data_IF_318893673869
#
_entry.id   IF_318893673869
#
_cell.length_a   1.000
_cell.length_b   1.000
_cell.length_c   1.000
_cell.angle_alpha   90.00
_cell.angle_beta   90.00
_cell.angle_gamma   90.00
#
_symmetry.space_group_name_H-M   'P 1'
#
loop_
_entity.id
_entity.type
_entity.pdbx_description
1 polymer ?
#
# COMPACT_ATOMS: atom_id res chain seq x y z
N UNK A 1 11.10 11.00 24.12
CA UNK A 1 9.91 11.26 23.07
C UNK A 1 8.70 10.32 23.76
N UNK A 2 7.32 10.88 23.13
CA UNK A 2 6.25 10.17 23.53
C UNK A 2 5.98 9.03 23.20
N UNK A 3 5.39 7.85 23.95
CA UNK A 3 4.87 6.56 23.66
C UNK A 3 3.77 6.76 22.77
N UNK A 4 3.57 5.94 21.28
CA UNK A 4 2.32 6.14 20.42
C UNK A 4 1.46 5.16 20.17
N UNK A 5 0.05 5.16 20.52
CA UNK A 5 -0.55 3.93 20.08
C UNK A 5 -1.48 3.76 18.90
N UNK A 6 -1.75 3.03 18.51
CA UNK A 6 -2.61 2.90 17.44
C UNK A 6 -4.01 2.35 18.32
N UNK A 7 -5.01 2.77 18.16
CA UNK A 7 -6.28 2.74 18.91
C UNK A 7 -7.64 1.96 17.73
N UNK A 8 -7.34 2.37 16.51
CA UNK A 8 -7.99 1.89 15.41
C UNK A 8 -7.89 1.42 14.06
N UNK A 9 -7.85 1.17 13.07
CA UNK A 9 -7.86 0.67 12.07
C UNK A 9 -8.82 0.05 11.05
N UNK A 10 -9.43 0.64 10.36
CA UNK A 10 -10.05 0.75 9.01
C UNK A 10 -9.71 0.80 7.91
N UNK A 11 -10.23 0.21 6.81
CA UNK A 11 -10.16 0.08 5.72
C UNK A 11 -11.74 0.05 4.69
N UNK A 12 -11.80 0.28 3.42
CA UNK A 12 -12.55 -0.12 2.77
C UNK A 12 -12.41 -1.46 1.99
N UNK A 13 -13.26 -2.67 1.19
CA UNK A 13 -13.00 -3.46 0.81
C UNK A 13 -12.12 -2.95 -0.36
N UNK A 14 -11.48 -3.51 -1.08
CA UNK A 14 -10.77 -3.01 -2.55
C UNK A 14 -11.43 -3.63 -4.18
N UNK A 15 -12.26 -2.40 -5.05
CA UNK A 15 -12.74 -2.78 -5.67
C UNK A 15 -11.84 -3.01 -6.77
N UNK A 16 -12.50 -3.07 -8.31
CA UNK A 16 -11.55 -3.62 -9.26
C UNK A 16 -11.72 -1.92 -10.32
N UNK A 17 -10.10 -1.80 -10.39
CA UNK A 17 -10.03 -0.48 -11.08
C UNK A 17 -9.75 -0.10 -12.27
N UNK A 18 -11.35 -0.52 -12.65
CA UNK A 18 -12.10 -0.63 -14.29
C UNK A 18 -13.06 0.09 -13.93
N UNK A 19 -13.70 0.77 -14.99
CA UNK A 19 -15.38 1.70 -15.39
C UNK A 19 -16.26 0.58 -14.65
N UNK A 20 -16.12 -0.52 -14.73
CA UNK A 20 -16.99 -1.95 -14.82
C UNK A 20 -16.71 -2.04 -13.39
N UNK A 21 -15.82 -1.94 -12.07
CA UNK A 21 -16.08 -2.32 -11.18
C UNK A 21 -16.76 -1.97 -9.66
N UNK A 22 -17.34 -2.27 -8.98
CA UNK A 22 -18.13 -1.76 -8.15
C UNK A 22 -17.66 -0.67 -7.30
N UNK A 23 -16.55 0.23 -7.32
CA UNK A 23 -16.21 1.33 -6.21
C UNK A 23 -16.07 2.29 -7.66
N UNK A 24 -16.63 2.37 -8.40
CA UNK A 24 -16.09 3.39 -9.51
C UNK A 24 -17.13 4.42 -9.76
N UNK A 25 -18.21 4.07 -9.00
CA UNK A 25 -19.22 4.71 -8.48
C UNK A 25 -19.18 5.73 -7.63
N UNK A 26 -18.24 5.51 -6.65
CA UNK A 26 -18.08 6.19 -5.82
C UNK A 26 -16.87 6.80 -5.38
N UNK A 27 -16.91 8.40 -5.31
CA UNK A 27 -15.51 8.81 -5.51
C UNK A 27 -14.59 8.65 -4.87
N UNK A 28 -13.04 9.05 -4.78
CA UNK A 28 -12.05 8.94 -3.92
C UNK A 28 -12.35 9.66 -2.67
N UNK A 29 -12.65 10.71 -2.86
CA UNK A 29 -13.56 11.46 -1.67
C UNK A 29 -14.56 11.41 -0.82
N UNK A 30 -15.15 10.32 -1.03
CA UNK A 30 -16.84 9.48 -0.38
C UNK A 30 -15.97 8.64 0.28
N UNK A 31 -15.13 7.57 -0.02
CA UNK A 31 -14.05 6.67 -0.16
C UNK A 31 -13.55 7.01 1.22
N UNK A 32 -12.76 7.83 1.23
CA UNK A 32 -12.02 8.70 2.77
C UNK A 32 -12.56 9.20 3.23
N UNK A 33 -14.19 10.01 3.27
CA UNK A 33 -14.97 10.46 4.14
C UNK A 33 -15.80 8.78 4.76
N UNK A 34 -16.07 8.24 4.06
CA UNK A 34 -16.48 6.99 5.05
C UNK A 34 -15.69 6.17 5.78
N UNK A 35 -13.67 6.22 5.17
CA UNK A 35 -13.25 5.73 6.83
C UNK A 35 -13.06 6.77 7.98
N UNK A 36 -13.20 7.82 7.60
CA UNK A 36 -13.53 8.52 8.62
C UNK A 36 -14.18 8.67 9.53
N UNK A 37 -15.70 8.58 8.94
CA UNK A 37 -16.72 8.35 9.40
C UNK A 37 -16.69 7.12 10.43
N UNK A 38 -16.32 6.32 10.07
CA UNK A 38 -16.32 4.90 10.60
C UNK A 38 -15.20 4.69 11.69
N UNK A 39 -13.67 5.28 11.54
CA UNK A 39 -13.16 5.89 12.95
C UNK A 39 -13.74 6.96 14.21
N UNK A 40 -14.73 7.70 13.46
CA UNK A 40 -15.50 8.68 14.61
C UNK A 40 -16.52 7.79 14.99
N UNK A 41 -17.11 7.31 14.23
CA UNK A 41 -18.66 6.11 14.65
C UNK A 41 -18.23 5.33 15.60
N UNK A 42 -16.70 4.75 15.33
CA UNK A 42 -16.81 2.99 15.78
C UNK A 42 -16.59 3.61 17.62
N UNK A 43 -15.37 4.80 17.62
CA UNK A 43 -14.66 4.93 19.17
C UNK A 43 -15.39 6.44 19.54
N UNK A 44 -16.73 6.66 19.74
CA UNK A 44 -17.53 7.09 19.83
C UNK A 44 -16.85 8.58 20.07
N UNK A 45 -16.05 9.28 18.80
CA UNK A 45 -14.50 10.47 18.77
C UNK A 45 -14.83 11.34 19.20
N UNK A 46 -14.33 12.30 20.10
CA UNK A 46 -14.70 13.94 19.91
C UNK A 46 -13.53 13.92 18.96
N UNK A 47 -14.09 14.75 17.61
CA UNK A 47 -13.32 14.82 16.33
C UNK A 47 -12.75 16.20 16.96
N UNK A 48 -12.74 17.17 17.75
CA UNK A 48 -12.24 18.11 18.30
C UNK A 48 -10.71 17.75 18.82
N UNK A 49 -10.63 16.70 19.42
CA UNK A 49 -9.16 16.48 19.89
C UNK A 49 -8.16 15.43 18.78
N UNK A 50 -8.77 15.40 17.67
CA UNK A 50 -7.82 14.97 16.34
C UNK A 50 -7.46 16.15 15.98
N UNK A 51 -6.05 16.54 15.73
CA UNK A 51 -5.42 17.52 15.71
C UNK A 51 -4.80 17.43 13.99
N UNK A 52 -5.01 16.45 13.39
CA UNK A 52 -4.43 16.74 11.70
C UNK A 52 -4.65 14.81 11.36
N UNK A 53 -5.28 15.06 9.95
CA UNK A 53 -5.51 13.68 9.03
C UNK A 53 -4.19 14.41 8.08
N UNK A 54 -3.42 13.22 8.30
CA UNK A 54 -2.18 12.69 6.76
C UNK A 54 -2.57 11.60 6.10
N UNK A 55 -2.62 12.47 4.38
CA UNK A 55 -3.32 10.80 3.73
C UNK A 55 -2.47 11.05 2.51
N UNK A 56 -2.11 10.10 2.26
CA UNK A 56 -1.36 9.09 1.28
C UNK A 56 -2.12 9.42 -0.20
N UNK A 57 -2.09 9.94 -1.06
CA UNK A 57 -2.59 9.99 -2.47
C UNK A 57 -1.48 10.04 -3.93
N UNK A 58 -1.40 9.30 -4.55
CA UNK A 58 -0.02 8.68 -5.67
C UNK A 58 -0.24 9.84 -6.74
N UNK A 59 -1.88 9.75 -7.24
CA UNK A 59 -2.29 10.23 -8.52
C UNK A 59 -2.80 11.90 -7.87
N UNK A 60 -2.47 13.38 -7.20
CA UNK A 60 -3.11 13.82 -6.81
C UNK A 60 -3.79 15.52 -7.69
N UNK A 61 -3.98 14.81 -8.42
CA UNK A 61 -5.18 15.27 -9.40
C UNK A 61 -6.69 15.41 -9.52
N UNK A 62 -6.93 15.68 -9.83
CA UNK A 62 -8.97 15.86 -10.24
C UNK A 62 -9.70 15.81 -9.03
N UNK A 63 -9.98 14.80 -8.76
CA UNK A 63 -10.89 14.40 -8.05
C UNK A 63 -10.38 13.78 -6.62
N UNK A 64 -8.99 13.65 -6.92
CA UNK A 64 -7.62 13.42 -5.80
C UNK A 64 -7.05 14.72 -5.64
N UNK A 65 -7.10 15.16 -5.95
CA UNK A 65 -6.91 17.20 -5.76
C UNK A 65 -7.29 17.91 -4.68
N UNK A 66 -6.50 18.71 -4.74
CA UNK A 66 -7.19 19.98 -4.12
C UNK A 66 -6.74 19.77 -2.07
N UNK A 67 -5.94 19.03 -1.96
CA UNK A 67 -5.92 18.64 -0.02
C UNK A 67 -7.13 17.63 0.09
N UNK A 68 -7.58 16.61 -0.52
CA UNK A 68 -8.32 15.22 -0.37
C UNK A 68 -8.70 14.91 1.03
N UNK A 69 -7.58 15.21 1.70
CA UNK A 69 -7.51 14.97 3.07
C UNK A 69 -8.29 16.27 3.96
N UNK A 70 -8.04 17.46 3.65
CA UNK A 70 -9.00 18.13 4.63
C UNK A 70 -10.42 18.16 4.47
N UNK A 71 -10.76 18.04 2.33
CA UNK A 71 -11.75 18.28 2.13
C UNK A 71 -12.85 16.47 2.40
N UNK A 72 -12.05 15.32 3.05
CA UNK A 72 -12.58 14.24 3.61
C UNK A 72 -12.97 14.38 4.84
N UNK A 73 -12.36 15.29 5.16
CA UNK A 73 -12.53 15.34 6.89
C UNK A 73 -13.76 16.17 7.34
N UNK A 74 -13.99 17.20 6.47
CA UNK A 74 -15.14 18.11 6.51
C UNK A 74 -16.09 17.58 5.65
N UNK A 75 -15.80 16.40 5.03
CA UNK A 75 -17.41 15.55 4.46
C UNK A 75 -17.46 14.65 5.51
N UNK A 76 -16.49 14.50 5.82
CA UNK A 76 -16.96 13.15 7.48
C UNK A 76 -17.35 13.44 8.73
N UNK A 77 -17.88 15.34 8.32
CA UNK A 77 -18.15 16.00 9.89
C UNK A 77 -17.37 15.87 11.18
N UNK A 78 -16.12 15.65 10.55
CA UNK A 78 -15.43 16.13 11.59
C UNK A 78 -15.42 18.09 12.12
N UNK A 79 -14.63 17.97 13.67
CA UNK A 79 -14.54 19.38 13.46
C UNK A 79 -13.80 20.46 13.23
N UNK A 80 -14.36 21.70 12.48
CA UNK A 80 -14.13 22.41 11.67
C UNK A 80 -12.08 22.70 12.18
N UNK A 81 -11.36 22.69 13.38
CA UNK A 81 -10.06 22.77 13.69
C UNK A 81 -9.14 21.84 13.05
N UNK A 82 -9.63 20.30 12.88
CA UNK A 82 -8.72 19.49 12.24
C UNK A 82 -8.70 19.78 11.05
N UNK A 83 -6.62 20.11 11.12
CA UNK A 83 -6.18 19.90 9.74
C UNK A 83 -6.08 18.44 9.08
N UNK A 84 -5.81 19.15 7.87
CA UNK A 84 -5.61 18.20 6.74
C UNK A 84 -4.55 18.34 5.72
N UNK A 85 -3.61 16.93 5.43
CA UNK A 85 -2.43 17.28 4.01
C UNK A 85 -2.43 15.72 3.17
N UNK A 86 -2.32 16.41 2.51
CA UNK A 86 -2.17 15.24 1.65
C UNK A 86 -0.63 15.32 1.01
N UNK A 87 -0.36 13.78 0.99
CA UNK A 87 1.01 13.44 0.95
C UNK A 87 1.44 12.50 -0.33
N UNK A 88 2.33 12.79 -1.15
CA UNK A 88 2.83 11.70 -2.01
C UNK A 88 4.46 11.06 -2.07
N UNK A 89 4.54 9.55 -1.54
CA UNK A 89 5.81 8.92 -1.73
C UNK A 89 5.32 7.34 -2.21
N UNK A 90 4.80 7.70 -3.30
CA UNK A 90 4.67 6.27 -4.50
C UNK A 90 3.67 5.21 -3.30
N UNK A 91 3.75 4.27 -4.08
CA UNK A 91 3.17 2.84 -3.07
C UNK A 91 3.40 2.97 -1.25
N UNK A 92 4.57 3.71 -1.31
CA UNK A 92 4.35 4.23 0.48
C UNK A 92 3.82 4.63 1.40
N UNK A 93 2.79 5.58 0.42
CA UNK A 93 1.94 7.19 0.79
C UNK A 93 1.04 6.71 2.01
N UNK A 94 0.26 5.58 2.43
CA UNK A 94 -0.38 5.49 3.17
C UNK A 94 0.24 4.78 4.55
N UNK A 95 1.76 4.11 4.17
CA UNK A 95 2.19 3.88 5.66
C UNK A 95 3.18 4.96 5.77
N UNK A 96 3.94 5.92 4.88
CA UNK A 96 4.28 7.59 5.34
C UNK A 96 3.46 8.08 6.04
N UNK A 97 2.14 8.81 5.49
CA UNK A 97 0.99 9.20 6.31
C UNK A 97 0.84 8.52 7.82
N UNK A 98 0.95 7.13 7.88
CA UNK A 98 0.75 6.94 9.72
C UNK A 98 2.15 7.16 9.82
N UNK A 99 3.55 7.17 9.57
CA UNK A 99 4.85 7.60 10.21
C UNK A 99 4.76 8.92 10.58
N UNK A 100 4.26 9.93 9.44
CA UNK A 100 4.16 11.53 9.95
C UNK A 100 3.37 11.62 11.14
N UNK A 101 1.64 10.64 11.12
CA UNK A 101 1.19 11.05 12.20
C UNK A 101 1.94 10.94 13.42
N UNK A 102 2.27 9.28 13.41
CA UNK A 102 2.94 9.05 14.66
C UNK A 102 3.97 9.89 14.71
N UNK A 103 4.65 10.62 14.29
CA UNK A 103 6.05 11.77 14.70
C UNK A 103 5.40 12.70 14.95
N UNK A 104 4.40 13.56 14.81
CA UNK A 104 3.73 14.54 15.20
C UNK A 104 3.46 14.56 16.46
N UNK A 105 3.02 13.10 16.67
CA UNK A 105 2.37 12.74 18.44
C UNK A 105 3.62 12.71 19.66
N UNK A 106 4.76 11.45 18.63
CA UNK A 106 6.02 11.47 19.81
C UNK A 106 6.71 12.40 19.59
N UNK A 107 6.87 13.83 18.72
CA UNK A 107 7.39 15.11 19.33
C UNK A 107 6.44 16.16 19.90
N UNK A 108 5.54 15.82 20.42
CA UNK A 108 4.73 16.64 20.95
C UNK A 108 3.60 17.50 20.32
N UNK A 109 3.85 17.83 19.14
CA UNK A 109 3.12 18.40 18.03
C UNK A 109 1.69 18.35 18.28
N UNK A 110 1.23 16.59 17.89
CA UNK A 110 -0.14 16.09 18.31
C UNK A 110 -0.63 15.33 19.12
N UNK A 111 -1.76 15.52 20.07
CA UNK A 111 -1.86 14.62 20.69
C UNK A 111 -2.49 13.23 20.06
N UNK A 112 -3.36 13.43 19.50
CA UNK A 112 -3.92 12.41 18.40
C UNK A 112 -4.09 12.74 16.91
N UNK A 113 -4.09 12.10 15.82
CA UNK A 113 -3.76 12.22 14.91
C UNK A 113 -4.23 10.88 13.76
N UNK A 114 -4.89 11.01 12.72
CA UNK A 114 -5.08 10.11 11.66
C UNK A 114 -3.92 9.92 10.63
N UNK A 115 -3.46 9.10 10.33
CA UNK A 115 -2.52 8.75 9.22
C UNK A 115 -3.39 7.68 7.94
N UNK A 116 -3.49 7.52 6.83
CA UNK A 116 -3.82 6.69 5.97
C UNK A 116 -3.77 6.94 5.23
N UNK A 117 -4.99 6.89 3.54
CA UNK A 117 -4.94 7.14 1.94
C UNK A 117 -5.85 6.48 1.33
N UNK A 118 -5.73 7.44 0.39
CA UNK A 118 -7.00 6.91 -0.14
C UNK A 118 -6.19 6.58 -2.57
N UNK A 119 -7.13 6.18 -2.88
CA UNK A 119 -7.02 5.55 -4.34
C UNK A 119 -7.54 5.49 -4.81
N UNK A 120 -8.32 6.00 -5.97
CA UNK A 120 -9.28 5.77 -6.98
C UNK A 120 -8.97 5.52 -8.60
N UNK A 121 -8.10 4.06 -8.79
CA UNK A 121 -7.57 4.21 -10.09
C UNK A 121 -8.31 4.06 -11.49
N UNK A 122 -9.62 3.49 -11.10
CA UNK A 122 -10.69 3.25 -11.93
C UNK A 122 -11.27 4.47 -12.21
N UNK A 123 -11.13 5.92 -11.67
CA UNK A 123 -11.69 7.39 -12.13
C UNK A 123 -10.66 8.03 -12.38
N UNK A 124 -9.33 7.85 -11.51
CA UNK A 124 -7.99 8.71 -11.89
C UNK A 124 -6.40 7.98 -11.91
N UNK A 125 -6.27 7.55 -13.17
CA UNK A 125 -5.97 6.58 -13.75
C UNK A 125 -4.41 6.69 -13.39
N UNK A 126 -3.50 5.91 -13.50
CA UNK A 126 -2.22 5.80 -12.91
C UNK A 126 -1.39 6.35 -13.61
N UNK A 127 -0.34 7.25 -13.29
CA UNK A 127 0.61 8.26 -14.14
C UNK A 127 -0.48 9.50 -14.87
N UNK A 128 -1.87 10.37 -13.82
CA UNK A 128 -2.91 10.90 -14.49
C UNK A 128 -2.09 12.39 -13.92
N UNK A 129 -0.95 12.23 -12.97
CA UNK A 129 -0.18 13.42 -11.84
C UNK A 129 1.00 13.87 -12.74
N UNK A 130 1.38 12.82 -14.07
CA UNK A 130 2.49 13.19 -14.98
C UNK A 130 3.77 12.67 -14.23
N UNK A 131 4.76 13.55 -14.80
CA UNK A 131 6.35 13.63 -13.91
C UNK A 131 7.06 13.57 -14.53
N UNK A 132 8.10 14.25 -13.93
CA UNK A 132 9.52 14.22 -14.82
C UNK A 132 10.22 12.95 -15.13
N UNK A 133 10.35 11.84 -14.74
CA UNK A 133 10.72 10.55 -14.74
C UNK A 133 10.25 9.94 -16.24
N UNK A 134 9.24 9.95 -16.97
CA UNK A 134 8.71 9.82 -17.96
C UNK A 134 8.74 10.72 -18.79
N UNK A 135 9.04 12.52 -18.59
CA UNK A 135 8.44 13.39 -19.71
C UNK A 135 9.61 14.39 -19.53
N UNK A 136 11.18 14.04 -19.06
CA UNK A 136 11.70 14.86 -18.93
C UNK A 136 13.14 13.96 -19.53
N UNK A 137 13.51 14.19 -20.62
CA UNK A 137 14.68 12.89 -21.07
C UNK A 137 16.19 13.18 -20.08
N UNK A 138 16.42 14.21 -19.95
CA UNK A 138 17.56 14.83 -19.08
C UNK A 138 17.16 13.85 -17.69
N UNK A 139 15.92 13.70 -16.99
CA UNK A 139 15.93 13.14 -15.65
C UNK A 139 16.15 11.94 -16.01
N UNK A 140 15.20 10.78 -17.01
CA UNK A 140 15.19 10.00 -17.54
C UNK A 140 16.74 9.55 -17.63
N UNK A 141 17.45 9.72 -18.40
CA UNK A 141 18.64 9.32 -18.69
C UNK A 141 19.79 9.29 -17.36
N UNK A 142 19.28 10.41 -16.51
CA UNK A 142 20.52 10.30 -15.44
C UNK A 142 20.36 9.57 -14.50
N UNK A 143 18.81 9.34 -14.81
CA UNK A 143 18.60 8.09 -13.56
C UNK A 143 18.27 6.58 -14.15
N UNK A 144 18.50 5.83 -15.04
CA UNK A 144 18.17 4.67 -16.10
C UNK A 144 16.48 4.84 -15.32
N UNK A 145 16.13 5.21 -15.89
CA UNK A 145 14.56 5.11 -15.50
C UNK A 145 14.02 3.97 -16.10
N UNK A 146 13.75 3.02 -15.94
CA UNK A 146 12.31 2.28 -16.62
C UNK A 146 11.16 1.86 -16.12
N UNK A 147 10.56 1.26 -16.72
CA UNK A 147 9.08 1.08 -15.74
C UNK A 147 8.87 0.01 -14.94
N UNK A 148 8.14 0.77 -13.25
CA UNK A 148 8.37 -0.59 -12.51
C UNK A 148 8.14 -2.09 -13.03
N UNK A 149 7.62 -2.92 -13.40
CA UNK A 149 7.12 -3.84 -14.31
C UNK A 149 8.56 -4.10 -14.50
N UNK A 150 9.64 -3.73 -15.03
CA UNK A 150 10.61 -4.33 -15.99
C UNK A 150 11.69 -4.52 -14.87
N UNK A 151 11.08 -3.16 -13.82
CA UNK A 151 12.39 -3.45 -12.69
C UNK A 151 11.54 -4.68 -11.75
N UNK A 152 10.87 -5.16 -11.92
CA UNK A 152 10.38 -6.39 -11.33
C UNK A 152 11.27 -7.92 -12.29
N UNK A 153 11.05 -7.52 -13.55
CA UNK A 153 11.70 -8.45 -14.11
C UNK A 153 13.17 -8.34 -14.32
N UNK A 154 13.85 -7.14 -13.61
CA UNK A 154 15.25 -6.99 -13.61
C UNK A 154 15.50 -8.06 -12.59
N UNK A 155 14.92 -7.61 -11.34
CA UNK A 155 14.65 -8.23 -10.01
C UNK A 155 15.00 -10.03 -10.55
N UNK A 156 14.11 -10.41 -10.87
CA UNK A 156 13.86 -11.67 -11.30
C UNK A 156 14.92 -12.24 -12.21
N UNK A 157 15.46 -11.46 -12.98
CA UNK A 157 16.43 -12.41 -14.00
C UNK A 157 17.96 -11.84 -12.58
N UNK A 158 17.83 -10.79 -11.92
CA UNK A 158 19.79 -10.84 -11.72
C UNK A 158 19.64 -11.77 -10.45
N UNK A 159 18.26 -12.32 -10.02
CA UNK A 159 18.00 -13.76 -8.61
C UNK A 159 17.98 -14.97 -9.15
N UNK A 160 17.38 -14.95 -10.28
CA UNK A 160 17.16 -16.19 -11.25
C UNK A 160 15.67 -16.70 -10.61
N UNK A 161 15.15 -15.83 -10.63
CA UNK A 161 13.71 -16.23 -10.18
C UNK A 161 12.69 -16.55 -11.58
N UNK A 162 12.73 -18.26 -11.66
CA UNK A 162 11.77 -18.71 -12.79
C UNK A 162 10.17 -18.14 -12.52
N UNK A 163 9.61 -18.09 -13.86
CA UNK A 163 8.06 -17.66 -13.67
C UNK A 163 7.39 -18.82 -13.21
N UNK A 164 7.66 -19.83 -12.80
CA UNK A 164 7.13 -21.47 -11.78
C UNK A 164 7.43 -20.42 -10.23
N UNK A 165 8.64 -19.52 -10.25
CA UNK A 165 8.78 -19.06 -8.87
C UNK A 165 7.76 -18.02 -8.59
N UNK A 166 7.59 -17.40 -9.40
CA UNK A 166 6.67 -16.40 -8.95
C UNK A 166 5.03 -16.88 -9.27
N UNK A 167 4.79 -17.47 -10.37
CA UNK A 167 2.85 -17.93 -9.91
C UNK A 167 3.20 -18.34 -9.05
N UNK A 168 3.94 -19.47 -8.37
CA UNK A 168 3.87 -19.84 -6.77
C UNK A 168 3.63 -19.36 -5.98
N UNK A 169 4.41 -18.01 -5.77
CA UNK A 169 4.23 -17.02 -4.73
C UNK A 169 2.14 -16.67 -4.76
N UNK A 170 2.11 -16.09 -6.28
CA UNK A 170 1.20 -15.70 -6.74
C UNK A 170 -0.39 -16.25 -6.06
N UNK A 171 -0.14 -17.92 -6.83
CA UNK A 171 -0.94 -18.93 -6.09
C UNK A 171 -1.19 -18.57 -3.98
N UNK A 172 -0.37 -18.84 -3.88
CA UNK A 172 -0.02 -18.73 -2.62
C UNK A 172 -0.77 -17.21 -1.96
N UNK A 173 -0.48 -16.42 -2.13
CA UNK A 173 -1.57 -14.87 -2.23
C UNK A 173 -2.98 -14.98 -2.22
N UNK A 174 -3.22 -16.06 -3.26
CA UNK A 174 -4.78 -16.11 -3.23
C UNK A 174 -5.15 -16.95 -2.37
N UNK A 175 -4.52 -18.08 -2.07
CA UNK A 175 -5.21 -19.02 -1.47
C UNK A 175 -5.23 -18.45 0.09
N UNK A 176 -4.20 -17.51 0.93
CA UNK A 176 -3.92 -17.26 1.95
C UNK A 176 -5.12 -16.07 2.14
N UNK A 177 -5.57 -15.22 0.97
CA UNK A 177 -6.36 -14.04 1.29
C UNK A 177 -8.30 -15.05 1.40
N UNK A 178 -8.31 -15.76 0.62
CA UNK A 178 -9.56 -16.57 0.31
C UNK A 178 -9.72 -16.97 1.93
N UNK A 179 -8.87 -17.91 2.43
CA UNK A 179 -8.88 -18.43 3.61
C UNK A 179 -9.20 -17.73 4.97
N UNK A 180 -8.29 -15.66 4.69
CA UNK A 180 -8.29 -14.96 6.19
C UNK A 180 -9.84 -14.66 5.87
N UNK A 181 -10.31 -14.22 4.55
CA UNK A 181 -11.88 -14.18 4.34
C UNK A 181 -13.12 -15.05 5.27
N UNK A 182 -12.82 -16.58 4.27
CA UNK A 182 -13.29 -17.27 5.30
C UNK A 182 -13.71 -16.99 6.92
N UNK A 183 -12.34 -17.30 7.46
CA UNK A 183 -11.87 -17.25 8.68
C UNK A 183 -12.14 -16.15 9.45
N UNK A 184 -12.99 -15.07 8.63
CA UNK A 184 -13.56 -13.50 9.37
C UNK A 184 -12.09 -12.64 9.53
N UNK A 185 -10.43 -13.34 9.00
CA UNK A 185 -9.60 -12.40 10.10
C UNK A 185 -9.80 -10.93 9.55
N UNK A 186 -10.50 -10.31 8.77
CA UNK A 186 -10.81 -9.01 7.93
C UNK A 186 -11.71 -8.46 8.55
N UNK A 187 -12.96 -8.80 9.26
CA UNK A 187 -14.15 -8.56 10.00
C UNK A 187 -13.92 -7.55 10.70
N UNK A 188 -12.88 -7.08 11.96
CA UNK A 188 -12.69 -5.42 12.73
C UNK A 188 -12.45 -4.44 11.65
N UNK A 189 -11.17 -4.53 10.47
CA UNK A 189 -10.45 -3.57 9.71
C UNK A 189 -11.87 -3.09 8.24
N UNK A 190 -12.67 -4.01 7.80
CA UNK A 190 -13.29 -4.15 6.66
C UNK A 190 -14.42 -3.64 6.72
N UNK A 191 -14.54 -2.63 6.49
CA UNK A 191 -15.60 -1.61 6.62
C UNK A 191 -16.51 -1.78 5.06
N UNK A 192 -17.75 -2.19 5.17
CA UNK A 192 -18.22 -2.07 3.73
C UNK A 192 -18.60 -0.69 3.57
N UNK A 193 -18.36 -0.32 2.05
CA UNK A 193 -18.73 0.73 0.97
C UNK A 193 -20.14 1.05 0.90
N UNK A 194 -20.88 1.87 1.31
CA UNK A 194 -22.47 2.61 0.94
C UNK A 194 -21.92 3.48 -0.18
N UNK A 195 -22.64 3.20 -1.53
CA UNK A 195 -23.48 4.96 -1.96
C UNK A 195 -24.58 5.95 -1.36
N UNK A 196 -25.06 6.81 -1.88
CA UNK A 196 -25.62 7.77 -1.44
C UNK A 196 -26.46 7.54 -0.33
N UNK A 197 -27.47 6.74 -1.62
CA UNK A 197 -28.62 6.07 -0.45
C UNK A 197 -28.89 5.09 0.87
N UNK A 198 -27.52 4.58 0.76
CA UNK A 198 -26.97 3.87 2.21
C UNK A 198 -26.86 2.62 1.79
N UNK A 199 -26.98 2.37 0.92
CA UNK A 199 -26.71 0.96 0.06
C UNK A 199 -25.69 0.19 0.09
N UNK A 200 -25.31 -1.05 0.43
CA UNK A 200 -23.72 -1.16 0.44
C UNK A 200 -23.46 -2.00 -0.66
N UNK A 201 -22.30 -1.39 -1.84
CA UNK A 201 -21.81 -1.53 -2.65
C UNK A 201 -20.87 -2.84 -3.01
N UNK A 202 -19.95 -2.80 -1.60
CA UNK A 202 -18.96 -3.63 -1.57
C UNK A 202 -18.74 -4.17 -0.55
N UNK A 203 -18.76 -5.22 0.27
CA UNK A 203 -18.25 -5.51 1.88
C UNK A 203 -17.07 -6.56 1.52
N UNK A 204 -16.54 -6.80 0.20
CA UNK A 204 -15.44 -7.64 0.32
C UNK A 204 -14.71 -7.43 -1.19
N UNK A 205 -13.27 -8.21 -0.67
CA UNK A 205 -12.33 -7.43 -1.96
C UNK A 205 -13.00 -8.12 -3.00
N UNK A 206 -12.82 -7.22 -4.39
CA UNK A 206 -13.36 -7.95 -5.95
C UNK A 206 -12.80 -8.47 -6.36
N UNK A 207 -10.84 -7.70 -6.06
CA UNK A 207 -10.21 -8.44 -7.33
C UNK A 207 -9.46 -10.15 -7.11
N UNK A 208 -9.87 -10.40 -6.21
CA UNK A 208 -9.44 -12.41 -5.60
C UNK A 208 -9.55 -13.15 -6.36
N UNK A 209 -9.23 -13.95 -7.07
CA UNK A 209 -8.83 -15.15 -7.78
C UNK A 209 -8.93 -16.58 -7.03
N UNK A 210 -9.63 -16.88 -6.08
CA UNK A 210 -9.37 -18.11 -5.27
C UNK A 210 -8.87 -19.24 -5.91
N UNK A 211 -9.66 -19.59 -7.20
CA UNK A 211 -9.35 -20.66 -8.16
C UNK A 211 -8.09 -20.19 -9.08
N UNK A 212 -7.15 -19.83 -8.99
CA UNK A 212 -6.02 -19.29 -10.06
C UNK A 212 -5.01 -20.99 -9.17
N UNK A 213 -4.89 -21.22 -10.49
CA UNK A 213 -3.55 -22.73 -10.93
C UNK A 213 -2.70 -21.99 -11.62
N UNK A 214 -1.59 -22.71 -11.04
CA UNK A 214 -0.57 -22.89 -12.06
C UNK A 214 -0.76 -23.22 -13.40
N UNK A 215 -1.48 -23.55 -14.02
CA UNK A 215 -2.00 -23.78 -15.45
C UNK A 215 -3.44 -22.73 -15.95
N UNK A 216 -3.66 -22.52 -15.13
CA UNK A 216 -4.32 -20.98 -15.31
C UNK A 216 -3.65 -19.43 -15.52
N UNK A 217 -2.38 -19.62 -14.68
CA UNK A 217 -1.53 -18.88 -14.47
C UNK A 217 -0.32 -18.89 -16.11
N UNK A 218 0.15 -20.18 -16.37
CA UNK A 218 0.72 -20.22 -17.18
C UNK A 218 0.78 -19.72 -18.85
N UNK A 219 -0.82 -19.48 -19.12
CA UNK A 219 -1.04 -19.65 -19.97
C UNK A 219 -1.17 -17.81 -20.19
N UNK A 220 -0.94 -16.84 -19.51
CA UNK A 220 -0.91 -15.65 -19.44
C UNK A 220 0.51 -15.13 -20.19
N UNK A 221 0.45 -13.89 -20.85
CA UNK A 221 1.54 -13.54 -21.39
C UNK A 221 2.47 -12.28 -20.63
N UNK A 222 3.82 -12.39 -20.25
CA UNK A 222 4.02 -11.43 -19.92
C UNK A 222 3.67 -9.80 -20.12
N UNK A 223 3.70 -9.02 -19.26
CA UNK A 223 2.47 -7.87 -19.08
C UNK A 223 4.09 -6.94 -19.51
N UNK A 224 4.67 -6.88 -19.13
CA UNK A 224 5.94 -5.73 -19.61
C UNK A 224 7.45 -6.05 -20.61
N UNK A 225 7.24 -7.27 -21.23
CA UNK A 225 8.23 -7.54 -22.61
C UNK A 225 7.91 -7.05 -23.87
N UNK A 226 6.61 -6.45 -24.41
CA UNK A 226 6.81 -5.93 -25.34
C UNK A 226 7.50 -3.96 -25.05
N UNK A 227 6.87 -3.56 -24.09
CA UNK A 227 7.31 -2.31 -23.33
C UNK A 227 9.18 -2.78 -23.04
N UNK A 228 9.64 -3.80 -23.02
CA UNK A 228 11.14 -3.55 -22.58
C UNK A 228 11.95 -3.67 -23.39
N UNK A 229 11.26 -4.33 -25.02
CA UNK A 229 11.99 -4.77 -25.92
C UNK A 229 11.96 -3.82 -27.01
N UNK A 230 10.30 -3.28 -26.89
CA UNK A 230 10.30 -2.14 -28.39
C UNK A 230 10.68 -0.44 -28.06
N UNK A 231 10.41 -0.01 -26.50
CA UNK A 231 10.73 1.05 -26.23
C UNK A 231 12.20 1.56 -25.40
N UNK A 232 13.01 0.41 -25.78
CA UNK A 232 14.41 0.23 -24.99
C UNK A 232 14.62 0.29 -23.70
N UNK A 233 13.95 -0.32 -22.97
CA UNK A 233 13.58 -0.35 -21.76
C UNK A 233 14.77 -1.41 -20.62
N UNK A 234 14.67 -2.31 -21.86
CA UNK A 234 15.58 -3.74 -21.42
C UNK A 234 16.74 -3.37 -21.40
N UNK A 235 17.40 -2.43 -22.46
CA UNK A 235 18.85 -2.11 -23.11
C UNK A 235 19.15 -1.05 -22.06
N UNK A 236 18.37 0.09 -21.36
CA UNK A 236 18.54 0.81 -20.12
C UNK A 236 19.03 0.17 -19.09
N UNK A 237 18.17 -1.00 -18.54
CA UNK A 237 18.30 -1.48 -16.99
C UNK A 237 19.85 -2.51 -17.48
N UNK A 238 20.28 -3.04 -18.82
CA UNK A 238 21.31 -4.11 -18.84
C UNK A 238 22.51 -2.94 -19.45
N UNK A 239 22.20 -1.72 -19.40
CA UNK A 239 23.40 -0.77 -19.01
C UNK A 239 23.80 -0.43 -18.05
N UNK A 240 22.59 -0.08 -16.96
CA UNK A 240 23.19 -0.19 -15.38
C UNK A 240 23.59 -1.01 -14.77
N UNK A 241 23.08 -2.51 -15.65
CA UNK A 241 23.58 -4.03 -14.54
C UNK A 241 23.73 -4.67 -16.02
N UNK A 242 25.36 -4.63 -15.81
CA UNK A 242 26.12 -5.30 -17.12
C UNK A 242 26.13 -6.77 -16.77
N UNK A 243 26.12 -6.96 -15.29
CA UNK A 243 26.34 -8.42 -14.88
C UNK A 243 24.78 -9.55 -15.64
N UNK A 244 23.83 -8.91 -15.61
CA UNK A 244 22.19 -9.30 -15.97
C UNK A 244 22.40 -9.62 -17.71
N UNK A 245 23.17 -10.82 -18.16
CA UNK A 245 22.68 -10.85 -19.72
C UNK A 245 21.87 -10.67 -20.10
N UNK A 246 20.37 -11.05 -20.05
CA UNK A 246 19.21 -10.41 -20.46
C UNK A 246 17.97 -10.20 -19.26
N UNK A 247 17.24 -9.56 -19.58
CA UNK A 247 15.70 -9.24 -19.01
C UNK A 247 14.53 -10.53 -19.01
N UNK A 248 14.59 -11.51 -18.28
CA UNK A 248 13.55 -12.35 -18.50
C UNK A 248 12.25 -11.82 -17.98
N UNK A 249 11.43 -11.60 -19.13
CA UNK A 249 10.21 -11.11 -18.56
C UNK A 249 9.22 -12.39 -17.77
N UNK A 250 8.62 -12.17 -16.56
CA UNK A 250 8.44 -13.76 -15.90
C UNK A 250 6.81 -12.79 -15.45
N UNK A 251 6.78 -11.50 -15.43
CA UNK A 251 5.73 -10.79 -14.59
C UNK A 251 4.58 -10.85 -15.76
N UNK A 252 3.41 -10.68 -15.19
CA UNK A 252 1.96 -10.71 -15.55
C UNK A 252 0.75 -9.95 -14.59
N UNK A 253 -0.95 -10.24 -15.18
CA UNK A 253 -1.35 -9.62 -13.87
C UNK A 253 -1.69 -10.40 -13.08
N UNK A 254 -1.48 -11.89 -13.36
CA UNK A 254 -1.83 -12.71 -12.49
C UNK A 254 -0.33 -13.14 -11.03
N UNK A 255 0.59 -12.60 -11.31
CA UNK A 255 1.56 -12.43 -10.47
C UNK A 255 2.00 -11.09 -9.73
N UNK A 256 1.28 -10.19 -10.18
CA UNK A 256 1.52 -8.60 -10.23
C UNK A 256 0.35 -8.05 -8.99
N UNK A 257 0.42 -7.06 -8.53
CA UNK A 257 -0.82 -6.19 -7.79
C UNK A 257 -1.44 -5.52 -8.85
N UNK A 258 -2.77 -6.20 -8.51
CA UNK A 258 -4.39 -5.96 -8.93
C UNK A 258 -4.08 -4.30 -8.92
N UNK A 259 -4.73 -3.38 -9.96
CA UNK A 259 -5.28 -2.04 -9.86
C UNK A 259 -6.77 -2.12 -9.41
N UNK A 260 -6.58 -1.33 -8.24
CA UNK A 260 -8.08 -1.16 -7.47
C UNK A 260 -8.24 0.01 -7.13
N UNK A 261 -9.72 0.34 -6.07
CA UNK A 261 -10.07 1.70 -5.55
C UNK A 261 -10.05 1.09 -4.17
N UNK A 262 -9.56 2.15 -3.41
CA UNK A 262 -9.52 1.77 -1.90
C UNK A 262 -9.06 2.72 -0.65
N UNK A 263 -9.32 2.82 0.37
CA UNK A 263 -8.88 3.69 1.38
C UNK A 263 -9.05 3.12 2.59
N UNK A 264 -7.99 3.71 3.66
CA UNK A 264 -7.46 3.56 4.60
C UNK A 264 -6.94 4.33 5.43
N UNK A 265 -7.87 4.37 6.70
CA UNK A 265 -7.53 5.51 8.10
C UNK A 265 -6.89 4.60 9.27
N UNK A 266 -6.00 5.35 10.05
CA UNK A 266 -4.93 4.23 11.03
C UNK A 266 -5.12 5.64 12.07
N UNK A 267 -6.24 5.55 13.42
CA UNK A 267 -6.24 6.29 14.63
C UNK A 267 -4.99 6.15 15.51
N UNK A 268 -4.19 6.97 15.72
CA UNK A 268 -3.04 7.26 16.66
C UNK A 268 -3.27 8.25 17.67
N UNK A 269 -2.17 7.92 18.60
CA UNK A 269 -2.42 8.74 19.81
C UNK A 269 -1.37 8.66 20.46
N UNK A 270 -1.22 9.38 21.60
CA UNK A 270 -0.29 9.09 22.82
C UNK A 270 -1.68 8.57 23.83
N UNK A 271 -0.83 8.14 25.04
CA UNK A 271 -1.56 7.51 25.77
C UNK A 271 -2.30 8.27 26.72
N UNK A 272 -2.30 9.40 27.27
CA UNK A 272 -2.69 10.52 27.84
C UNK A 272 -4.14 10.65 27.07
N UNK A 273 -4.14 11.17 25.55
CA UNK A 273 -5.17 11.15 25.09
C UNK A 273 -6.44 9.82 24.87
N UNK A 274 -5.55 8.83 24.46
CA UNK A 274 -6.51 7.39 24.49
C UNK A 274 -7.08 7.15 25.83
N UNK A 275 -6.62 7.63 27.11
CA UNK A 275 -7.10 7.33 28.53
C UNK A 275 -8.57 8.20 28.47
N UNK A 276 -8.09 9.65 28.25
CA UNK A 276 -9.14 10.48 27.97
C UNK A 276 -10.20 10.10 27.60
N UNK A 277 -10.26 9.79 26.41
CA UNK A 277 -11.39 9.31 25.63
C UNK A 277 -11.69 8.05 25.86
N UNK A 278 -11.33 7.26 26.65
CA UNK A 278 -11.81 6.03 27.38
C UNK A 278 -10.99 4.48 26.03
N UNK A 279 -10.39 5.08 25.47
CA UNK A 279 -9.65 4.03 23.68
C UNK A 279 -8.94 3.12 24.38
N UNK A 280 -8.97 2.20 23.90
CA UNK A 280 -7.91 1.38 24.13
C UNK A 280 -6.74 0.61 23.31
N UNK A 281 -5.60 0.72 23.48
CA UNK A 281 -4.72 0.36 22.38
C UNK A 281 -4.72 -0.97 21.92
N UNK A 282 -4.43 -0.91 20.60
CA UNK A 282 -4.11 -1.91 19.94
C UNK A 282 -3.06 -2.65 19.77
N UNK A 283 -2.10 -1.57 19.79
CA UNK A 283 -0.43 -1.79 19.46
C UNK A 283 -0.16 -0.38 19.43
N UNK A 284 1.44 -0.64 20.03
CA UNK A 284 2.30 0.34 20.02
C UNK A 284 3.37 0.47 19.10
N UNK A 285 3.51 1.83 18.30
CA UNK A 285 4.36 1.80 17.55
C UNK A 285 5.77 2.08 18.10
N UNK A 286 6.73 1.24 18.05
CA UNK A 286 8.03 1.00 18.00
C UNK A 286 9.25 2.42 17.19
N UNK A 287 8.39 2.09 15.86
CA UNK A 287 9.64 2.82 15.22
C UNK A 287 9.43 2.61 13.72
N UNK A 288 10.06 3.51 13.24
CA UNK A 288 9.67 3.50 11.42
C UNK A 288 10.97 3.93 11.17
N UNK A 289 11.30 4.00 9.57
CA UNK A 289 12.28 4.33 8.46
C UNK A 289 11.96 4.33 6.99
N UNK A 290 12.58 5.71 6.44
CA UNK A 290 12.83 5.20 4.90
C UNK A 290 14.13 5.69 4.24
N UNK A 291 13.74 5.37 2.75
CA UNK A 291 14.89 4.84 2.60
C UNK A 291 14.71 5.32 0.69
N UNK A 292 16.24 5.81 0.36
CA UNK A 292 15.73 5.97 -0.96
C UNK A 292 16.69 4.77 -1.46
N UNK A 293 16.13 3.77 -2.52
CA UNK A 293 17.24 2.83 -3.17
C UNK A 293 17.88 3.60 -4.17
N UNK A 294 18.33 2.53 -5.75
CA UNK A 294 18.59 2.23 -6.68
C UNK A 294 17.40 3.08 -7.25
N UNK A 295 17.74 4.07 -8.20
CA UNK A 295 16.32 4.45 -9.00
C UNK A 295 16.09 3.59 -10.41
N UNK A 296 17.00 2.74 -10.78
CA UNK A 296 16.90 1.79 -11.77
C UNK A 296 15.68 0.31 -11.31
N UNK A 297 17.07 -0.38 -10.31
CA UNK A 297 15.77 -1.67 -10.04
C UNK A 297 14.49 -0.92 -8.80
N UNK A 298 15.25 -0.03 -8.04
CA UNK A 298 13.83 0.61 -7.45
C UNK A 298 13.15 -0.14 -6.02
N UNK A 299 12.92 -1.39 -6.17
CA UNK A 299 11.75 -2.49 -5.79
C UNK A 299 12.69 -3.27 -4.79
N UNK A 300 13.79 -2.84 -4.37
CA UNK A 300 14.61 -3.61 -3.34
C UNK A 300 14.87 -2.83 -2.03
N UNK A 301 13.86 -1.78 -2.20
CA UNK A 301 14.12 -0.80 -0.94
C UNK A 301 13.94 -1.24 0.16
N UNK A 302 12.30 -2.28 0.55
CA UNK A 302 11.58 -2.51 1.34
C UNK A 302 13.23 -3.25 2.32
N UNK A 303 13.88 -3.97 2.00
CA UNK A 303 14.97 -5.08 3.17
C UNK A 303 15.80 -4.13 3.66
N UNK A 304 16.03 -3.01 3.21
CA UNK A 304 16.95 -1.66 3.66
C UNK A 304 16.42 -0.76 4.67
N UNK A 305 15.23 -0.72 4.61
CA UNK A 305 14.15 -0.10 5.17
C UNK A 305 14.07 -0.86 6.79
N UNK A 306 13.74 -2.27 6.34
CA UNK A 306 13.52 -2.84 7.55
C UNK A 306 14.83 -2.80 8.43
N UNK A 307 15.71 -3.15 7.79
CA UNK A 307 17.03 -3.04 8.69
C UNK A 307 17.46 -1.59 9.23
N UNK A 308 16.77 -0.86 8.57
CA UNK A 308 17.46 0.33 9.35
C UNK A 308 15.89 0.94 10.31
N UNK A 309 14.91 0.07 10.01
CA UNK A 309 13.77 0.42 11.38
C UNK A 309 14.75 -0.39 12.47
N UNK A 310 14.78 -1.79 12.51
CA UNK A 310 15.07 -2.59 13.38
C UNK A 310 16.34 -1.81 14.00
N UNK A 311 17.42 -1.54 13.39
CA UNK A 311 18.52 -1.31 13.89
C UNK A 311 18.09 0.40 15.01
N UNK A 312 16.83 1.02 14.28
CA UNK A 312 16.49 2.45 15.41
C UNK A 312 15.51 1.74 16.53
N UNK A 313 14.85 0.34 16.93
CA UNK A 313 14.51 0.19 17.58
C UNK A 313 15.23 -0.39 18.81
N UNK A 314 16.26 -1.09 18.22
CA UNK A 314 17.35 -2.03 18.71
C UNK A 314 16.54 -3.58 18.87
N UNK A 315 16.41 -3.76 17.83
CA UNK A 315 15.75 -5.03 17.79
C UNK A 315 16.68 -5.40 16.29
N UNK A 316 16.52 -6.97 16.84
CA UNK A 316 16.96 -8.45 15.37
C UNK A 316 16.01 -8.79 14.80
N UNK A 317 16.15 -9.20 13.23
CA UNK A 317 14.91 -9.89 12.64
C UNK A 317 14.44 -11.09 13.82
N UNK A 318 15.11 -11.39 14.15
CA UNK A 318 14.50 -13.05 15.24
C UNK A 318 14.02 -12.34 16.40
N UNK A 319 13.44 -11.09 16.50
CA UNK A 319 12.58 -10.19 17.28
C UNK A 319 11.12 -10.17 16.57
N UNK A 320 11.47 -10.59 15.65
CA UNK A 320 9.75 -10.24 14.49
C UNK A 320 8.97 -11.76 14.13
N UNK A 321 7.84 -11.72 14.79
CA UNK A 321 7.35 -13.04 14.44
C UNK A 321 6.57 -12.76 13.33
N UNK A 322 5.82 -11.72 12.34
CA UNK A 322 5.48 -11.40 11.39
C UNK A 322 5.75 -10.49 10.68
N UNK A 323 5.77 -10.60 9.58
CA UNK A 323 6.33 -9.33 8.36
C UNK A 323 5.13 -9.36 7.24
N UNK A 324 4.84 -7.98 7.04
CA UNK A 324 3.77 -7.49 5.86
C UNK A 324 4.88 -7.04 5.00
N UNK A 325 4.65 -7.02 3.50
CA UNK A 325 5.19 -6.16 2.88
C UNK A 325 4.60 -6.08 1.44
N UNK A 326 3.94 -5.15 0.84
CA UNK A 326 3.36 -4.94 0.06
C UNK A 326 4.09 -5.96 -1.10
N UNK A 327 2.94 -6.65 -1.72
CA UNK A 327 3.01 -7.49 -2.91
C UNK A 327 2.82 -6.56 -4.61
N UNK A 328 4.20 -5.77 -4.73
CA UNK A 328 3.84 -5.01 -6.06
C UNK A 328 4.04 -6.01 -6.96
N UNK A 329 5.08 -7.37 -7.07
CA UNK A 329 5.30 -7.72 -7.97
C UNK A 329 5.60 -9.31 -6.96
N UNK A 330 5.43 -10.63 -7.33
CA UNK A 330 5.81 -11.70 -6.66
C UNK A 330 7.51 -11.66 -6.33
N UNK A 331 8.02 -11.56 -7.13
CA UNK A 331 9.79 -11.14 -7.31
C UNK A 331 10.15 -10.64 -6.27
N UNK A 332 9.59 -8.97 -5.96
CA UNK A 332 9.82 -8.36 -5.21
C UNK A 332 9.94 -8.76 -3.45
N UNK A 333 8.51 -9.61 -2.86
CA UNK A 333 8.44 -10.47 -2.02
C UNK A 333 9.74 -11.58 -1.73
N UNK A 334 9.89 -12.45 -2.73
CA UNK A 334 10.84 -13.50 -3.02
C UNK A 334 12.38 -12.77 -3.01
N UNK A 335 12.59 -11.94 -2.97
CA UNK A 335 13.89 -11.16 -3.37
C UNK A 335 14.27 -10.08 -1.46
N UNK A 336 12.80 -10.11 -1.15
CA UNK A 336 12.96 -9.89 0.48
C UNK A 336 12.83 -10.71 1.38
N UNK A 337 12.21 -11.73 0.83
CA UNK A 337 12.38 -12.81 2.10
C UNK A 337 13.71 -13.87 1.91
N UNK A 338 14.48 -13.87 0.92
CA UNK A 338 15.91 -14.35 0.63
C UNK A 338 16.47 -13.63 1.24
N UNK A 339 16.53 -11.60 1.07
CA UNK A 339 17.53 -10.83 1.76
C UNK A 339 17.70 -10.69 3.19
N UNK A 340 16.28 -10.93 3.82
CA UNK A 340 16.44 -10.73 5.34
C UNK A 340 16.10 -12.39 5.78
N UNK A 341 16.31 -13.25 4.76
CA UNK A 341 16.14 -14.84 5.29
C UNK A 341 14.93 -15.08 6.26
N UNK A 342 13.53 -14.52 5.59
CA UNK A 342 12.84 -14.76 6.05
C UNK A 342 12.03 -16.40 5.68
N UNK A 343 11.54 -17.06 6.71
CA UNK A 343 10.07 -17.70 5.92
C UNK A 343 9.12 -17.70 5.47
N UNK A 344 8.58 -18.34 4.29
CA UNK A 344 7.44 -17.50 3.92
C UNK A 344 6.06 -18.19 4.91
N UNK A 345 6.34 -18.74 5.58
CA UNK A 345 4.77 -18.40 6.74
C UNK A 345 4.67 -17.74 7.62
N UNK A 346 5.50 -16.99 7.38
CA UNK A 346 5.87 -15.44 8.12
C UNK A 346 5.84 -14.37 7.58
N UNK A 347 5.39 -14.09 6.53
CA UNK A 347 5.26 -12.80 5.69
C UNK A 347 4.01 -12.97 4.78
N UNK A 348 2.88 -12.00 5.04
CA UNK A 348 2.06 -11.88 4.28
C UNK A 348 0.87 -12.86 4.29
N UNK A 349 1.35 -13.15 5.81
CA UNK A 349 0.10 -14.49 6.14
C UNK A 349 -1.56 -14.35 5.87
N UNK A 350 -1.86 -13.50 5.88
CA UNK A 350 -3.24 -13.19 5.24
C UNK A 350 -3.45 -12.97 4.20
N UNK A 351 -2.42 -13.48 3.30
CA UNK A 351 -2.62 -12.96 1.78
C UNK A 351 -2.03 -11.31 1.32
N UNK A 352 -1.79 -10.75 -0.10
CA UNK A 352 -1.80 -9.43 0.11
C UNK A 352 -2.02 -8.91 -1.43
N UNK A 353 -1.61 -7.82 -2.15
CA UNK A 353 -2.20 -6.99 -3.07
C UNK A 353 -1.82 -7.54 -4.52
N UNK A 354 -1.06 -9.10 -4.59
CA UNK A 354 -1.51 -9.70 -5.76
C UNK A 354 -3.04 -10.70 -5.89
N UNK A 355 -3.24 -11.09 -4.96
CA UNK A 355 -4.63 -11.51 -4.29
C UNK A 355 -5.44 -10.53 -4.28
N UNK A 356 -5.39 -9.19 -3.39
CA UNK A 356 -6.69 -8.62 -3.13
C UNK A 356 -6.40 -7.01 -3.58
N UNK A 357 -5.65 -6.30 -4.46
CA UNK A 357 -4.94 -5.46 -4.92
C UNK A 357 -4.21 -4.51 -4.33
N UNK A 358 -4.20 -2.91 -4.70
CA UNK A 358 -2.79 -2.08 -4.25
C UNK A 358 -3.54 -1.00 -4.64
N UNK A 359 -4.51 -0.34 -4.06
CA UNK A 359 -4.81 0.93 -4.00
C UNK A 359 -3.69 1.84 -3.93
N UNK A 360 -2.96 2.65 -4.59
CA UNK A 360 -1.66 2.96 -4.05
C UNK A 360 -1.13 3.91 -3.15
N UNK A 361 -2.24 4.73 -2.75
CA UNK A 361 -1.66 5.92 -1.76
C UNK A 361 -2.49 5.23 -0.49
N UNK A 362 -3.36 4.19 -0.54
CA UNK A 362 -3.89 3.46 0.86
C UNK A 362 -3.40 2.33 1.78
N UNK A 363 -2.53 1.47 0.29
CA UNK A 363 -2.01 0.64 0.43
C UNK A 363 -1.17 0.11 2.35
N UNK A 364 -0.09 1.36 1.87
CA UNK A 364 0.67 0.97 3.46
C UNK A 364 0.26 1.07 4.63
N UNK A 365 -1.38 1.67 4.94
CA UNK A 365 -2.03 1.66 5.62
C UNK A 365 -2.90 0.72 6.48
N UNK A 366 -3.40 -0.20 4.85
CA UNK A 366 -4.00 -1.26 5.17
C UNK A 366 -3.33 -2.59 5.39
N UNK A 367 -2.13 -2.76 5.28
CA UNK A 367 -1.06 -4.00 5.48
C UNK A 367 -0.56 -3.96 6.46
N UNK A 368 -0.30 -2.30 7.61
CA UNK A 368 -0.39 -1.86 8.76
C UNK A 368 -1.37 -2.43 9.62
N UNK A 369 -2.94 -2.23 9.28
CA UNK A 369 -3.82 -2.47 9.74
C UNK A 369 -4.44 -4.17 9.63
N UNK A 370 -3.44 -5.09 8.72
CA UNK A 370 -3.53 -6.45 8.73
C UNK A 370 -3.11 -7.06 9.85
N UNK A 371 -1.13 -6.52 10.13
CA UNK A 371 -0.97 -6.82 10.79
C UNK A 371 -1.05 -7.01 12.38
#
# INVERSE_FOLDING_TARGET
MTDVYIYDTVRTPRGRGKPDGKLHEITPMQLAAQMLKSIRDRNDLDTSKVDDVIMGCVAPVGEQGADIARIATLMADYDQSVAGVQINRFCASGLEAVNMATAKVMCGQSDMAIGGGVESMSRVPMGADGGAWATDPAVAFKTYFIPQGISADLIASKWGYSRDDVDAYAIESQKRAAKSWEEKRFSNSVVGVKDVAGMTVLNHDEHMRPEATIQSLAGLKPSFEMMGNNYGFNSTALQKYPEVEKINHVHHAGNSSGIVDGASMVLVGNKYIGEAMGLKPKARIKGFAQIGSEPTIMLTGPSYAAEKALVKCGMNKSDIDLWELNEAFAAVVLRFMEELDIDHGDINVCGGAIAMGHPLGATGAMILGTA
#
